data_IF_203668132049
#
_entry.id   IF_203668132049
#
_cell.length_a   1.000
_cell.length_b   1.000
_cell.length_c   1.000
_cell.angle_alpha   90.00
_cell.angle_beta   90.00
_cell.angle_gamma   90.00
#
_symmetry.space_group_name_H-M   'P 1'
#
loop_
_entity.id
_entity.type
_entity.pdbx_description
1 polymer ?
#
# COMPACT_ATOMS: atom_id res chain seq x y z
N UNK A 1 12.62 18.91 33.98
CA UNK A 1 11.69 18.52 32.74
C UNK A 1 12.15 16.35 32.91
N UNK A 2 11.26 16.11 32.98
CA UNK A 2 10.72 14.31 33.10
C UNK A 2 10.73 13.97 31.61
N UNK A 3 12.04 13.20 31.34
CA UNK A 3 12.45 12.40 29.75
C UNK A 3 10.71 11.73 29.35
N UNK A 4 10.16 11.14 30.43
CA UNK A 4 8.62 10.60 29.50
C UNK A 4 7.77 11.77 29.04
N UNK A 5 8.23 12.59 29.70
CA UNK A 5 7.19 14.30 29.08
C UNK A 5 7.68 14.30 28.04
N UNK A 6 9.04 14.58 27.64
CA UNK A 6 9.90 14.73 26.25
C UNK A 6 9.68 13.82 25.28
N UNK A 7 9.41 12.57 25.65
CA UNK A 7 9.43 11.45 24.68
C UNK A 7 8.01 11.29 24.63
N UNK A 8 6.89 11.61 25.04
CA UNK A 8 5.25 11.59 24.52
C UNK A 8 5.26 12.86 23.81
N UNK A 9 5.48 13.88 23.77
CA UNK A 9 5.96 15.21 23.23
C UNK A 9 6.40 15.06 21.90
N UNK A 10 7.22 14.06 21.86
CA UNK A 10 7.78 13.45 20.82
C UNK A 10 7.45 12.15 19.80
N UNK A 11 6.45 11.49 20.77
CA UNK A 11 5.95 10.37 19.95
C UNK A 11 4.71 10.59 19.70
N UNK A 12 3.87 11.87 19.72
CA UNK A 12 2.85 12.49 19.42
C UNK A 12 2.90 13.42 18.49
N UNK A 13 4.15 13.77 17.51
CA UNK A 13 4.28 14.36 17.04
C UNK A 13 3.56 13.50 15.64
N UNK A 14 2.63 14.13 14.85
CA UNK A 14 1.30 13.14 13.97
C UNK A 14 2.21 12.42 13.01
N UNK A 15 3.46 12.89 12.79
CA UNK A 15 4.26 12.38 11.12
C UNK A 15 4.90 11.10 11.83
N UNK A 16 5.15 11.38 12.78
CA UNK A 16 6.39 9.97 13.64
C UNK A 16 5.24 8.82 14.19
N UNK A 17 4.10 8.92 14.72
CA UNK A 17 3.18 7.92 14.85
C UNK A 17 2.06 7.36 13.48
N UNK A 18 1.69 7.76 12.62
CA UNK A 18 0.97 7.61 11.51
C UNK A 18 2.69 6.56 10.82
N UNK A 19 3.73 7.13 10.31
CA UNK A 19 4.73 6.24 9.78
C UNK A 19 5.25 5.04 10.77
N UNK A 20 5.03 4.89 11.70
CA UNK A 20 5.30 3.74 12.51
C UNK A 20 4.12 2.95 12.78
N UNK A 21 2.70 3.04 12.37
CA UNK A 21 1.78 2.53 12.05
C UNK A 21 1.98 2.12 10.73
N UNK A 22 2.77 2.82 9.53
CA UNK A 22 2.82 2.39 8.44
C UNK A 22 3.57 1.59 8.37
N UNK A 23 4.48 1.54 9.26
CA UNK A 23 5.85 0.45 8.72
C UNK A 23 5.33 -1.05 9.32
N UNK A 24 4.78 -0.77 10.71
CA UNK A 24 3.86 -2.04 11.70
C UNK A 24 3.25 -2.71 10.51
N UNK A 25 2.18 -1.92 10.16
CA UNK A 25 0.67 -2.82 9.47
C UNK A 25 1.98 -3.56 8.09
N UNK A 26 2.76 -2.37 7.01
CA UNK A 26 3.78 -2.90 5.81
C UNK A 26 4.08 -4.00 6.07
N UNK A 27 5.35 -4.18 7.45
CA UNK A 27 5.87 -5.46 7.71
C UNK A 27 4.76 -6.47 7.66
N UNK A 28 3.52 -6.51 8.75
CA UNK A 28 2.76 -7.56 9.02
C UNK A 28 1.85 -8.12 7.74
N UNK A 29 1.31 -7.25 6.54
CA UNK A 29 1.09 -7.48 5.27
C UNK A 29 1.82 -8.13 4.60
N UNK A 30 3.07 -7.50 4.53
CA UNK A 30 4.33 -8.17 3.76
C UNK A 30 4.49 -9.52 4.34
N UNK A 31 4.57 -10.38 5.18
CA UNK A 31 4.01 -11.51 5.97
C UNK A 31 2.84 -12.05 5.17
N UNK A 32 1.55 -11.50 5.26
CA UNK A 32 0.57 -11.94 4.92
C UNK A 32 0.50 -12.67 3.07
N UNK A 33 1.35 -11.57 2.54
CA UNK A 33 1.09 -12.31 1.49
C UNK A 33 2.20 -13.15 1.03
N UNK A 34 3.65 -13.04 1.65
CA UNK A 34 4.62 -14.16 1.48
C UNK A 34 3.57 -15.67 2.10
N UNK A 35 3.09 -15.46 2.74
CA UNK A 35 2.29 -16.78 3.29
C UNK A 35 1.20 -17.51 2.00
N UNK A 36 0.29 -16.22 1.42
CA UNK A 36 -0.35 -16.25 0.74
C UNK A 36 0.13 -17.30 -0.53
N UNK A 37 1.87 -16.73 -1.24
CA UNK A 37 2.73 -16.87 -1.88
C UNK A 37 3.16 -18.02 -1.91
N UNK A 38 4.27 -18.39 -0.81
CA UNK A 38 5.00 -19.49 -0.41
C UNK A 38 3.87 -21.03 -0.30
N UNK A 39 2.71 -20.72 0.96
CA UNK A 39 2.35 -21.58 1.38
C UNK A 39 0.42 -21.98 0.01
N UNK A 40 0.17 -20.98 -0.79
CA UNK A 40 -0.88 -21.43 -1.46
C UNK A 40 -0.82 -21.44 -2.84
N UNK A 41 0.08 -20.50 -3.37
CA UNK A 41 0.57 -20.16 -4.82
C UNK A 41 1.30 -21.20 -5.55
N UNK A 42 2.34 -21.14 -4.60
CA UNK A 42 3.57 -21.94 -5.03
C UNK A 42 3.50 -23.28 -5.04
N UNK A 43 2.91 -24.54 -3.92
CA UNK A 43 2.72 -25.44 -4.34
C UNK A 43 1.55 -26.09 -5.71
N UNK A 44 0.24 -24.89 -5.55
CA UNK A 44 -0.36 -24.81 -6.87
C UNK A 44 0.28 -25.20 -8.02
N UNK A 45 1.50 -24.10 -8.45
CA UNK A 45 1.93 -23.98 -9.26
C UNK A 45 2.90 -24.63 -9.30
N UNK A 46 3.68 -25.48 -8.18
CA UNK A 46 4.52 -25.95 -8.62
C UNK A 46 4.02 -28.39 -9.22
N UNK A 47 2.24 -28.01 -8.34
CA UNK A 47 2.19 -29.02 -9.01
C UNK A 47 1.64 -29.56 -10.86
N UNK A 48 1.41 -28.12 -11.19
CA UNK A 48 0.85 -28.01 -12.32
C UNK A 48 2.11 -27.96 -13.30
N UNK A 49 3.10 -27.22 -13.02
CA UNK A 49 5.02 -27.55 -13.74
C UNK A 49 5.62 -28.56 -13.84
N UNK A 50 5.06 -29.70 -12.88
CA UNK A 50 5.72 -30.99 -12.36
C UNK A 50 7.35 -30.41 -11.41
N UNK A 51 6.60 -29.30 -10.26
CA UNK A 51 8.01 -29.41 -9.21
C UNK A 51 9.02 -28.72 -9.84
N UNK A 52 8.98 -27.46 -10.73
CA UNK A 52 9.96 -26.67 -11.18
C UNK A 52 10.89 -25.82 -9.67
N UNK A 53 11.72 -26.66 -9.06
CA UNK A 53 12.74 -26.35 -8.65
C UNK A 53 13.78 -25.98 -9.65
N UNK A 54 14.33 -24.36 -9.19
CA UNK A 54 15.52 -23.71 -10.14
C UNK A 54 16.45 -24.32 -8.92
N UNK A 55 16.70 -23.97 -7.73
CA UNK A 55 17.36 -24.72 -6.90
C UNK A 55 18.67 -25.05 -6.85
N UNK A 56 18.81 -25.99 -7.41
CA UNK A 56 19.46 -26.79 -8.08
C UNK A 56 20.35 -26.97 -8.88
N UNK A 57 20.02 -25.88 -9.78
CA UNK A 57 20.98 -25.37 -10.93
C UNK A 57 22.27 -24.45 -10.30
N UNK A 58 23.45 -25.51 -10.54
CA UNK A 58 24.49 -25.07 -10.29
C UNK A 58 25.64 -25.11 -11.29
N UNK A 59 26.80 -24.22 -11.31
CA UNK A 59 27.75 -24.08 -12.12
C UNK A 59 28.96 -24.37 -11.67
N UNK A 60 29.80 -25.34 -12.04
CA UNK A 60 31.20 -25.60 -11.10
C UNK A 60 32.50 -24.83 -12.50
N UNK A 61 32.79 -23.70 -11.57
CA UNK A 61 33.86 -22.95 -12.26
C UNK A 61 35.45 -23.37 -11.77
N UNK A 62 36.26 -24.39 -12.21
CA UNK A 62 37.70 -24.65 -11.39
C UNK A 62 37.02 -25.32 -9.66
N UNK A 63 37.60 -24.91 -8.66
CA UNK A 63 37.08 -24.99 -7.07
C UNK A 63 36.27 -24.31 -6.93
N UNK A 64 35.61 -23.05 -7.74
CA UNK A 64 34.42 -22.49 -7.13
C UNK A 64 33.32 -23.13 -7.74
N UNK A 65 31.76 -23.32 -6.96
CA UNK A 65 30.46 -23.40 -7.10
C UNK A 65 29.69 -22.64 -7.32
N UNK A 66 29.04 -22.25 -8.13
CA UNK A 66 28.10 -21.11 -8.45
C UNK A 66 26.70 -21.61 -8.30
N UNK A 67 26.12 -21.13 -7.67
CA UNK A 67 24.59 -21.86 -7.34
C UNK A 67 23.37 -20.40 -7.70
N UNK A 68 23.51 -20.32 -9.39
CA UNK A 68 23.07 -19.49 -9.72
C UNK A 68 21.28 -19.85 -9.90
N UNK A 69 21.14 -20.92 -9.56
CA UNK A 69 19.87 -22.01 -9.38
C UNK A 69 18.74 -21.08 -8.00
N UNK A 70 19.32 -20.70 -7.27
CA UNK A 70 18.94 -20.37 -6.02
C UNK A 70 18.72 -19.09 -6.44
N UNK A 71 19.33 -17.95 -7.15
CA UNK A 71 19.26 -16.44 -7.30
C UNK A 71 18.16 -16.50 -8.65
N UNK A 72 17.96 -17.26 -9.45
CA UNK A 72 16.96 -17.75 -10.25
C UNK A 72 15.44 -17.86 -9.91
N UNK A 73 15.72 -18.57 -8.40
CA UNK A 73 14.57 -19.26 -8.03
C UNK A 73 13.84 -17.53 -7.22
N UNK A 74 14.40 -16.96 -6.22
CA UNK A 74 14.09 -16.12 -6.06
C UNK A 74 14.03 -14.65 -6.96
N UNK A 75 14.10 -14.63 -8.21
CA UNK A 75 13.45 -13.90 -9.25
C UNK A 75 12.10 -14.20 -9.51
N UNK A 76 12.26 -15.71 -9.68
CA UNK A 76 10.98 -16.40 -10.22
C UNK A 76 9.85 -16.33 -8.59
N UNK A 77 10.02 -16.24 -7.73
CA UNK A 77 9.60 -15.98 -6.44
C UNK A 77 8.99 -14.67 -6.66
N UNK A 78 9.66 -13.58 -6.62
CA UNK A 78 9.56 -12.28 -6.21
C UNK A 78 8.31 -11.81 -7.70
N UNK A 79 8.34 -12.00 -8.82
CA UNK A 79 7.54 -11.95 -10.02
C UNK A 79 5.94 -12.42 -9.33
N UNK A 80 5.97 -13.70 -8.49
CA UNK A 80 4.87 -14.22 -8.37
C UNK A 80 4.57 -13.48 -7.19
N UNK A 81 5.20 -13.17 -5.84
CA UNK A 81 4.59 -12.60 -4.91
C UNK A 81 4.05 -11.14 -5.42
N UNK A 82 5.24 -9.98 -6.64
CA UNK A 82 4.33 -9.02 -7.21
C UNK A 82 3.35 -9.09 -8.12
N UNK A 83 3.10 -10.17 -8.51
CA UNK A 83 1.56 -10.71 -9.11
C UNK A 83 0.54 -10.69 -8.39
N UNK A 84 0.65 -11.51 -7.17
CA UNK A 84 -0.33 -12.11 -6.47
C UNK A 84 -1.01 -10.70 -5.60
N UNK A 85 0.23 -9.83 -5.33
CA UNK A 85 0.00 -8.11 -4.64
C UNK A 85 -1.00 -7.81 -5.27
N UNK A 86 -0.25 -7.50 -6.97
CA UNK A 86 -1.06 -7.03 -8.05
C UNK A 86 -2.41 -6.96 -8.48
N UNK A 87 -2.82 -8.66 -8.03
CA UNK A 87 -4.42 -8.89 -8.13
C UNK A 87 -5.29 -8.88 -7.22
N UNK A 88 -4.27 -8.71 -5.82
CA UNK A 88 -5.11 -8.38 -4.44
C UNK A 88 -5.36 -6.91 -4.22
N UNK A 89 -4.68 -6.00 -5.51
CA UNK A 89 -4.90 -4.77 -4.88
C UNK A 89 -5.38 -4.41 -5.86
N UNK A 90 -6.01 -5.14 -7.30
CA UNK A 90 -6.50 -4.71 -8.36
C UNK A 90 -8.11 -5.49 -8.00
N UNK A 91 -8.26 -6.00 -6.99
CA UNK A 91 -9.38 -6.92 -6.79
C UNK A 91 -10.10 -5.82 -5.24
N UNK A 92 -9.17 -5.32 -4.75
CA UNK A 92 -10.10 -4.44 -4.10
C UNK A 92 -10.27 -3.32 -4.63
N UNK A 93 -9.50 -2.81 -5.21
CA UNK A 93 -10.17 -1.19 -6.39
C UNK A 93 -11.43 -1.65 -7.18
N UNK A 94 -11.43 -3.03 -7.53
CA UNK A 94 -12.65 -3.15 -8.06
C UNK A 94 -13.40 -3.14 -7.16
N UNK A 95 -13.92 -4.01 -6.15
CA UNK A 95 -14.63 -3.61 -5.21
C UNK A 95 -14.90 -2.30 -4.96
N UNK A 96 -14.21 -1.39 -4.63
CA UNK A 96 -14.03 0.31 -4.02
C UNK A 96 -14.83 0.95 -5.01
N UNK A 97 -14.56 0.45 -6.23
CA UNK A 97 -15.28 0.98 -7.39
C UNK A 97 -16.56 0.83 -7.57
N UNK A 98 -17.00 -0.40 -7.28
CA UNK A 98 -18.62 -0.86 -7.22
C UNK A 98 -19.51 -0.13 -6.14
N UNK A 99 -18.58 0.36 -5.38
CA UNK A 99 -19.57 1.25 -4.00
C UNK A 99 -19.55 2.47 -4.13
N UNK A 100 -18.30 2.95 -5.14
CA UNK A 100 -18.24 4.74 -5.31
C UNK A 100 -19.61 4.82 -6.89
N UNK A 101 -19.88 3.55 -7.37
CA UNK A 101 -20.95 3.93 -8.43
C UNK A 101 -22.49 3.73 -7.37
N UNK A 102 -22.73 3.62 -6.40
CA UNK A 102 -24.01 3.69 -5.92
C UNK A 102 -24.01 5.16 -4.54
N UNK A 103 -22.93 5.53 -4.84
CA UNK A 103 -22.62 6.58 -3.54
C UNK A 103 -22.33 8.04 -4.00
N UNK A 104 -22.46 8.05 -5.30
CA UNK A 104 -22.08 9.47 -6.01
C UNK A 104 -23.28 10.73 -5.44
N UNK A 105 -24.00 10.97 -4.20
CA UNK A 105 -24.55 11.92 -3.94
C UNK A 105 -22.85 12.44 -4.12
N UNK A 106 -23.11 13.87 -4.94
CA UNK A 106 -21.83 14.78 -4.56
C UNK A 106 -21.42 15.07 -3.34
N UNK A 107 -20.12 14.57 -2.66
CA UNK A 107 -19.87 14.95 -1.11
C UNK A 107 -20.52 16.39 -1.30
N UNK A 108 -21.18 16.40 0.07
CA UNK A 108 -21.60 17.13 1.10
C UNK A 108 -20.30 18.23 1.16
N UNK A 109 -21.02 19.39 0.49
CA UNK A 109 -19.67 20.60 0.52
C UNK A 109 -19.01 20.54 2.09
N UNK A 110 -17.85 20.45 2.42
CA UNK A 110 -17.14 20.78 3.40
C UNK A 110 -17.77 21.94 4.22
N UNK A 111 -17.91 21.78 5.46
CA UNK A 111 -18.11 23.30 6.49
C UNK A 111 -17.51 24.62 5.70
N UNK A 112 -16.26 24.61 5.52
CA UNK A 112 -15.01 25.52 4.91
C UNK A 112 -15.58 25.58 3.72
N UNK A 113 -16.20 24.94 2.60
CA UNK A 113 -16.62 24.90 1.18
C UNK A 113 -18.20 25.72 1.56
N UNK A 114 -18.62 26.24 2.59
CA UNK A 114 -19.99 26.06 2.30
C UNK A 114 -19.78 27.83 2.86
N UNK A 115 -18.63 27.45 4.08
CA UNK A 115 -18.46 29.18 4.48
C UNK A 115 -18.14 30.17 3.42
N UNK A 116 -17.02 29.40 2.86
CA UNK A 116 -16.14 30.20 1.45
C UNK A 116 -17.49 30.57 0.66
N UNK A 117 -18.54 29.93 0.29
CA UNK A 117 -20.05 30.61 -0.58
C UNK A 117 -20.54 31.18 0.16
N UNK A 118 -20.13 31.29 1.23
CA UNK A 118 -21.57 32.67 2.15
C UNK A 118 -20.23 33.94 1.94
N UNK A 119 -18.83 33.14 2.38
CA UNK A 119 -17.67 34.65 2.25
C UNK A 119 -17.93 35.48 0.46
N UNK A 120 -17.78 34.25 -0.37
CA UNK A 120 -18.06 35.02 -1.40
C UNK A 120 -19.36 35.79 -1.81
N UNK A 121 -20.41 35.28 -1.50
CA UNK A 121 -21.81 35.69 -1.72
C UNK A 121 -22.06 36.97 -0.82
N UNK A 122 -20.93 37.21 0.21
CA UNK A 122 -21.10 38.44 1.63
C UNK A 122 -20.31 39.17 0.69
N UNK A 123 -19.35 39.26 -0.18
CA UNK A 123 -18.41 39.89 -0.14
C UNK A 123 -18.88 40.99 -1.94
N UNK A 124 -19.41 39.63 -2.50
CA UNK A 124 -20.44 40.34 -4.00
C UNK A 124 -21.45 41.22 -3.47
N UNK A 125 -22.23 41.39 -2.22
CA UNK A 125 -23.41 41.89 -1.64
C UNK A 125 -22.67 43.41 -1.50
N UNK A 126 -21.35 43.76 -0.70
CA UNK A 126 -20.81 44.23 -0.20
C UNK A 126 -20.31 45.53 -1.30
N UNK A 127 -19.38 44.66 -2.30
CA UNK A 127 -18.94 45.34 -3.47
C UNK A 127 -20.36 45.52 -4.46
N UNK A 128 -21.33 45.22 -4.76
CA UNK A 128 -22.46 45.90 -5.29
C UNK A 128 -23.21 47.10 -4.46
N UNK A 129 -22.90 47.14 -2.92
CA UNK A 129 -23.44 47.90 -1.98
C UNK A 129 -22.36 49.30 -1.97
N UNK A 130 -21.44 49.61 -2.62
CA UNK A 130 -20.19 50.27 -2.68
C UNK A 130 -20.20 51.01 -3.81
N UNK A 131 -20.68 50.28 -4.74
CA UNK A 131 -21.01 50.55 -6.52
C UNK A 131 -22.24 51.73 -6.55
N UNK A 132 -23.32 51.63 -5.49
CA UNK A 132 -23.86 52.74 -5.24
C UNK A 132 -24.11 53.66 -4.52
#
# INVERSE_FOLDING_TARGET
MNLLKEFKTFALKGNVLDLAIGVIIGAAFGKIVSSLVSDIIMPVIGLLLGGVDLSGLKATIGDATLTYGVFLQTVVDFLIVSFSIFMFIRTLNRFKRKEETKAEEPPAPSKEEVLLAEIRDLLKQQNQASEK
#
